data_IF_876786554433
#
_entry.id   IF_876786554433
#
_cell.length_a   1.000
_cell.length_b   1.000
_cell.length_c   1.000
_cell.angle_alpha   90.00
_cell.angle_beta   90.00
_cell.angle_gamma   90.00
#
_symmetry.space_group_name_H-M   'P 1'
#
loop_
_entity.id
_entity.type
_entity.pdbx_description
1 polymer ?
#
# COMPACT_ATOMS: atom_id res chain seq x y z
N UNK A 1 -6.28 -52.93 45.01
CA UNK A 1 -6.46 -51.80 45.16
C UNK A 1 -5.80 -50.65 45.11
N UNK A 2 -4.34 -51.23 44.46
CA UNK A 2 -3.46 -49.61 44.45
C UNK A 2 -3.02 -49.35 43.06
N UNK A 3 -2.95 -50.36 42.20
CA UNK A 3 -2.78 -49.85 40.88
C UNK A 3 -3.69 -49.15 40.03
N UNK A 4 -5.02 -49.05 40.33
CA UNK A 4 -6.07 -47.53 39.61
C UNK A 4 -5.85 -46.57 39.87
N UNK A 5 -5.45 -46.12 40.71
CA UNK A 5 -5.35 -44.97 41.68
C UNK A 5 -4.31 -44.32 41.64
N UNK A 6 -2.98 -44.69 40.61
CA UNK A 6 -1.90 -44.01 40.12
C UNK A 6 -1.70 -44.45 38.56
N UNK A 7 -2.20 -44.69 37.70
CA UNK A 7 -2.74 -44.36 36.77
C UNK A 7 -4.04 -43.34 36.41
N UNK A 8 -4.70 -42.71 37.09
CA UNK A 8 -5.40 -41.91 37.23
C UNK A 8 -4.56 -40.57 37.52
N UNK A 9 -3.65 -40.58 39.08
CA UNK A 9 -3.01 -39.30 38.80
C UNK A 9 -1.78 -39.15 37.72
N UNK A 10 -1.61 -40.49 36.82
CA UNK A 10 -0.63 -39.99 35.68
C UNK A 10 -1.05 -39.45 34.67
N UNK A 11 -1.75 -39.67 34.40
CA UNK A 11 -2.78 -38.86 33.07
C UNK A 11 -3.52 -37.56 33.62
N UNK A 12 -3.48 -37.13 35.10
CA UNK A 12 -3.83 -35.58 34.86
C UNK A 12 -2.95 -35.03 34.97
N UNK A 13 -1.64 -35.01 35.21
CA UNK A 13 -0.50 -34.63 35.20
C UNK A 13 0.17 -34.26 33.27
N UNK A 14 -0.01 -35.56 32.48
CA UNK A 14 0.40 -35.21 31.49
C UNK A 14 -1.05 -34.33 30.21
N UNK A 15 -2.34 -34.30 31.35
CA UNK A 15 -2.87 -33.47 30.21
C UNK A 15 -2.36 -31.66 30.77
N UNK A 16 -2.07 -31.23 32.23
CA UNK A 16 -1.82 -29.84 32.43
C UNK A 16 -0.62 -29.64 31.73
N UNK A 17 0.12 -30.13 31.20
CA UNK A 17 1.83 -30.09 30.89
C UNK A 17 1.73 -29.66 29.25
N UNK A 18 0.50 -30.32 28.45
CA UNK A 18 0.05 -29.94 27.09
C UNK A 18 -0.45 -28.54 26.63
N UNK A 19 -1.64 -28.15 27.75
CA UNK A 19 -1.57 -27.25 28.09
C UNK A 19 -1.15 -25.69 28.41
N UNK A 20 -0.13 -25.57 29.01
CA UNK A 20 0.30 -24.56 29.31
C UNK A 20 1.62 -24.13 28.95
N UNK A 21 2.33 -25.28 28.17
CA UNK A 21 2.89 -25.28 27.08
C UNK A 21 2.20 -24.84 25.55
N UNK A 22 0.86 -24.57 25.17
CA UNK A 22 0.56 -24.11 24.05
C UNK A 22 0.32 -22.76 24.23
N UNK A 23 -0.20 -22.06 25.50
CA UNK A 23 -0.12 -20.75 25.44
C UNK A 23 0.97 -20.12 25.52
N UNK A 24 2.10 -20.29 25.79
CA UNK A 24 3.52 -19.84 26.08
C UNK A 24 4.14 -19.36 24.27
N UNK A 25 3.52 -19.65 23.16
CA UNK A 25 3.98 -19.44 21.86
C UNK A 25 3.11 -18.49 21.04
N UNK A 26 2.02 -18.26 21.53
CA UNK A 26 1.01 -17.34 20.70
C UNK A 26 1.12 -15.30 21.14
N UNK A 27 2.13 -14.95 22.28
CA UNK A 27 2.18 -13.60 21.79
C UNK A 27 3.69 -13.19 22.37
N UNK A 28 3.69 -13.06 21.14
CA UNK A 28 4.44 -11.77 21.03
C UNK A 28 5.23 -11.53 19.49
N UNK A 29 4.86 -11.91 18.43
CA UNK A 29 4.93 -10.64 17.08
C UNK A 29 4.34 -9.52 17.25
N UNK A 30 5.19 -8.65 17.93
CA UNK A 30 4.90 -7.30 17.44
C UNK A 30 5.63 -7.13 15.95
N UNK A 31 4.83 -7.38 15.20
CA UNK A 31 5.13 -6.99 13.98
C UNK A 31 4.06 -5.09 13.90
N UNK A 32 5.05 -4.25 14.60
CA UNK A 32 5.36 -2.93 14.50
C UNK A 32 5.33 -3.01 12.74
N UNK A 33 4.79 -3.15 11.72
CA UNK A 33 4.61 -2.71 10.70
C UNK A 33 4.97 -1.28 10.90
N UNK A 34 6.17 -1.00 10.60
CA UNK A 34 6.63 0.57 10.19
C UNK A 34 5.62 1.05 9.14
N UNK A 35 4.34 1.89 9.64
CA UNK A 35 3.78 2.58 8.95
C UNK A 35 4.72 3.59 8.26
N UNK A 36 5.27 3.18 7.30
CA UNK A 36 6.58 3.77 6.34
C UNK A 36 5.78 4.73 5.81
N UNK A 37 5.81 6.03 6.51
CA UNK A 37 4.96 7.12 5.69
C UNK A 37 5.64 7.64 3.95
N UNK A 38 4.32 7.19 3.15
CA UNK A 38 5.06 7.11 1.95
C UNK A 38 4.61 8.56 1.13
N UNK A 39 5.77 9.63 1.25
CA UNK A 39 5.09 11.02 0.28
C UNK A 39 4.88 10.29 -0.78
N UNK A 40 5.47 9.66 -1.81
CA UNK A 40 4.82 9.19 -2.83
C UNK A 40 3.32 8.77 -3.27
N UNK A 41 3.30 8.16 -2.50
CA UNK A 41 1.82 7.45 -2.54
C UNK A 41 0.89 9.04 -2.20
N UNK A 42 1.28 9.45 -1.29
CA UNK A 42 0.72 10.87 -1.28
C UNK A 42 0.43 12.50 -2.46
N UNK A 43 1.53 12.31 -2.67
CA UNK A 43 1.91 12.95 -3.90
C UNK A 43 1.07 12.55 -5.12
N UNK A 44 1.01 10.97 -5.47
CA UNK A 44 0.42 10.77 -6.59
C UNK A 44 -1.35 10.42 -6.24
N UNK A 45 -1.58 10.33 -5.13
CA UNK A 45 -3.20 10.97 -4.91
C UNK A 45 -3.78 12.29 -5.20
N UNK A 46 -2.78 13.27 -4.46
CA UNK A 46 -3.20 14.61 -4.71
C UNK A 46 -2.90 14.51 -6.56
N UNK A 47 -2.36 14.37 -6.90
CA UNK A 47 -2.15 14.36 -8.01
C UNK A 47 -2.82 14.02 -9.07
N UNK A 48 -3.89 12.75 -8.86
CA UNK A 48 -4.69 12.09 -9.42
C UNK A 48 -6.11 12.94 -9.18
N UNK A 49 -5.98 13.44 -7.37
CA UNK A 49 -7.62 13.80 -7.32
C UNK A 49 -7.66 15.32 -8.14
N UNK A 50 -6.54 16.06 -8.53
CA UNK A 50 -6.41 17.28 -9.01
C UNK A 50 -6.92 17.12 -10.60
N UNK A 51 -6.72 16.03 -11.60
CA UNK A 51 -6.98 15.60 -12.65
C UNK A 51 -8.59 14.76 -12.93
N UNK A 52 -9.10 14.51 -11.88
CA UNK A 52 -10.32 13.49 -11.62
C UNK A 52 -11.61 14.65 -11.22
N UNK A 53 -11.41 15.41 -11.44
CA UNK A 53 -12.61 16.57 -10.93
C UNK A 53 -13.82 15.78 -11.22
N UNK A 54 -14.54 16.10 -10.16
CA UNK A 54 -16.48 15.40 -10.02
C UNK A 54 -16.24 13.81 -9.75
N UNK A 55 -15.18 13.22 -9.48
CA UNK A 55 -15.18 11.63 -8.93
C UNK A 55 -13.81 11.77 -8.09
N UNK A 56 -15.07 9.94 -7.32
CA UNK A 56 -14.03 9.26 -6.23
C UNK A 56 -12.94 8.76 -6.99
N UNK A 57 -11.46 9.03 -6.68
CA UNK A 57 -10.10 9.36 -7.21
C UNK A 57 -9.27 7.96 -6.58
N UNK A 58 -8.22 7.39 -7.26
CA UNK A 58 -7.44 6.89 -5.97
C UNK A 58 -6.28 6.71 -7.16
N UNK A 59 -5.18 6.80 -6.60
CA UNK A 59 -3.88 6.75 -7.13
C UNK A 59 -3.27 5.13 -6.45
N UNK A 60 -3.10 4.54 -7.56
CA UNK A 60 -3.02 2.84 -6.97
C UNK A 60 -1.52 2.55 -7.57
N UNK A 61 -0.48 2.60 -6.88
CA UNK A 61 1.09 2.02 -7.27
C UNK A 61 1.02 0.76 -8.02
N UNK A 62 2.35 1.35 -9.15
CA UNK A 62 2.12 0.03 -10.33
C UNK A 62 3.82 -0.18 -10.03
N UNK A 63 4.14 -1.69 -9.66
CA UNK A 63 5.23 -2.10 -10.03
C UNK A 63 6.86 -1.50 -11.26
N UNK A 64 7.67 -1.21 -11.00
CA UNK A 64 8.67 -1.09 -11.99
C UNK A 64 9.15 -2.39 -12.32
N UNK A 65 8.70 -2.70 -13.47
CA UNK A 65 8.87 -4.46 -14.09
C UNK A 65 8.41 -4.24 -15.17
N UNK A 66 9.03 -5.01 -16.30
CA UNK A 66 9.31 -5.03 -17.36
C UNK A 66 7.89 -5.78 -18.16
N UNK A 67 7.32 -6.52 -16.88
CA UNK A 67 6.07 -7.55 -17.44
C UNK A 67 5.10 -6.82 -16.38
N UNK A 68 5.37 -5.42 -15.69
CA UNK A 68 4.03 -4.62 -14.83
C UNK A 68 2.82 -5.19 -15.86
N UNK A 69 1.64 -4.74 -15.42
CA UNK A 69 0.00 -4.68 -15.91
C UNK A 69 0.05 -3.11 -16.45
N UNK A 70 -0.55 -2.75 -17.16
CA UNK A 70 -1.11 -1.78 -17.57
C UNK A 70 -1.87 -0.93 -16.38
N UNK A 71 -1.96 0.18 -16.63
CA UNK A 71 -3.16 0.69 -15.09
C UNK A 71 -4.49 0.38 -15.67
N UNK A 72 -4.82 0.31 -16.78
CA UNK A 72 -5.88 0.14 -17.32
C UNK A 72 -6.47 -1.41 -16.86
N UNK A 73 -5.40 -2.40 -16.83
CA UNK A 73 -5.67 -3.66 -15.74
C UNK A 73 -5.31 -3.55 -14.60
N UNK A 74 -4.67 -2.68 -13.80
CA UNK A 74 -4.77 -2.40 -12.42
C UNK A 74 -6.05 -1.68 -11.93
N UNK A 75 -6.49 -0.64 -12.55
CA UNK A 75 -7.75 -0.25 -11.97
C UNK A 75 -8.94 -0.87 -11.91
N UNK A 76 -8.93 -1.91 -13.21
CA UNK A 76 -10.21 -3.00 -13.41
C UNK A 76 -10.26 -3.52 -11.92
N UNK A 77 -8.60 -4.46 -11.84
CA UNK A 77 -8.62 -5.86 -10.91
C UNK A 77 -9.00 -5.14 -9.39
N UNK A 78 -8.48 -3.41 -8.89
CA UNK A 78 -8.95 -2.85 -7.80
C UNK A 78 -10.51 -2.45 -8.15
N UNK A 79 -11.23 -2.94 -9.19
CA UNK A 79 -12.92 -2.19 -8.93
C UNK A 79 -13.73 -2.57 -7.55
N UNK A 80 -13.38 -3.69 -7.44
CA UNK A 80 -13.94 -4.26 -6.17
C UNK A 80 -13.77 -3.46 -5.11
N UNK A 81 -12.46 -3.25 -4.51
CA UNK A 81 -12.22 -2.64 -3.38
C UNK A 81 -12.09 -0.75 -3.57
N UNK A 82 -12.23 -0.58 -4.51
CA UNK A 82 -12.60 0.69 -5.05
C UNK A 82 -13.83 0.99 -4.30
N UNK A 83 -15.01 0.56 -5.03
CA UNK A 83 -16.53 0.71 -5.12
C UNK A 83 -16.40 0.27 -3.74
N UNK A 84 -16.09 -0.91 -2.94
CA UNK A 84 -16.23 -0.79 -1.43
C UNK A 84 -16.13 0.21 -0.35
N UNK A 85 -14.89 0.90 -1.39
CA UNK A 85 -14.05 2.31 0.06
C UNK A 85 -14.95 3.59 -0.12
N UNK A 86 -16.00 3.40 -1.42
CA UNK A 86 -16.99 4.16 -1.52
C UNK A 86 -18.37 4.16 -1.11
N UNK A 87 -18.49 3.06 -0.56
CA UNK A 87 -19.58 2.35 0.02
C UNK A 87 -20.98 1.81 -1.16
N UNK A 88 -20.35 1.70 -2.18
CA UNK A 88 -21.11 1.57 -3.48
C UNK A 88 -21.71 3.05 -4.20
N UNK A 89 -21.38 3.49 -3.76
CA UNK A 89 -21.98 5.14 -4.34
C UNK A 89 -22.03 4.95 -5.80
N UNK A 90 -20.98 4.61 -6.33
CA UNK A 90 -20.95 4.55 -7.62
C UNK A 90 -20.36 2.73 -7.70
N UNK A 91 -20.50 2.84 -9.48
CA UNK A 91 -20.65 1.23 -10.28
C UNK A 91 -19.98 0.84 -10.99
N UNK A 92 -19.35 1.95 -11.66
CA UNK A 92 -18.32 1.87 -12.33
C UNK A 92 -16.74 2.18 -11.95
N UNK A 93 -15.71 1.77 -12.41
CA UNK A 93 -14.59 2.24 -12.25
C UNK A 93 -13.21 2.18 -13.24
N UNK A 94 -12.59 3.23 -13.50
CA UNK A 94 -11.77 3.36 -14.75
C UNK A 94 -10.62 4.01 -14.42
N UNK A 95 -9.50 3.62 -15.22
CA UNK A 95 -8.44 4.41 -15.51
C UNK A 95 -8.64 5.41 -16.12
N UNK A 96 -7.90 6.72 -15.69
CA UNK A 96 -8.15 8.26 -16.92
C UNK A 96 -7.03 8.13 -16.72
N UNK A 97 -5.71 8.59 -15.91
CA UNK A 97 -4.29 9.13 -15.98
C UNK A 97 -3.70 7.96 -15.29
N UNK A 98 -2.26 8.23 -15.46
CA UNK A 98 -1.23 7.21 -14.76
C UNK A 98 -0.16 8.91 -14.88
N UNK A 99 0.56 8.58 -13.39
CA UNK A 99 1.88 8.96 -13.02
C UNK A 99 3.26 8.69 -12.89
N UNK A 100 3.89 9.47 -13.25
CA UNK A 100 5.57 9.01 -12.62
C UNK A 100 6.01 9.81 -11.62
N UNK A 101 6.49 9.04 -10.18
CA UNK A 101 7.10 10.17 -9.76
C UNK A 101 8.43 9.61 -9.28
N UNK A 102 9.94 9.96 -9.72
CA UNK A 102 11.22 9.75 -9.46
C UNK A 102 11.64 9.96 -8.10
N UNK A 103 12.14 8.57 -7.26
CA UNK A 103 12.83 8.64 -5.93
C UNK A 103 14.31 9.25 -6.26
N UNK A 104 15.12 9.91 -7.30
CA UNK A 104 16.19 10.59 -7.09
C UNK A 104 15.55 12.17 -6.70
N UNK A 105 16.06 12.63 -5.75
CA UNK A 105 16.13 13.67 -4.61
C UNK A 105 17.64 14.30 -4.48
N UNK A 106 17.56 15.23 -4.73
CA UNK A 106 18.54 16.22 -3.95
C UNK A 106 17.82 16.21 -2.75
N UNK A 107 18.66 15.33 -1.19
CA UNK A 107 17.85 15.45 -0.23
C UNK A 107 17.86 17.12 0.05
N UNK A 108 16.92 17.42 -0.10
CA UNK A 108 16.67 18.76 0.73
C UNK A 108 17.75 19.09 2.45
N UNK A 109 18.63 19.18 2.21
CA UNK A 109 19.56 19.32 3.40
C UNK A 109 19.21 20.12 4.88
N UNK A 110 18.85 19.28 5.67
CA UNK A 110 18.39 20.04 6.83
C UNK A 110 19.27 20.89 7.01
N UNK A 111 19.11 22.49 7.34
CA UNK A 111 19.72 23.72 7.41
C UNK A 111 18.95 23.79 8.81
N UNK A 112 20.35 23.97 9.88
CA UNK A 112 20.76 24.37 11.25
C UNK A 112 19.69 25.96 11.62
N UNK A 113 20.11 26.70 10.24
CA UNK A 113 20.22 28.40 10.80
C UNK A 113 18.63 28.86 10.26
N UNK A 114 17.59 28.06 10.52
CA UNK A 114 16.25 27.98 11.04
C UNK A 114 16.01 29.15 10.00
N UNK A 115 15.57 29.59 9.20
CA UNK A 115 15.51 30.67 8.65
C UNK A 115 14.44 30.19 7.22
N UNK A 116 15.01 29.29 6.03
CA UNK A 116 14.27 28.20 5.15
C UNK A 116 14.75 27.20 4.73
N UNK A 117 15.46 26.00 5.36
CA UNK A 117 16.21 24.89 4.42
C UNK A 117 16.29 24.72 3.35
N UNK A 118 14.92 24.81 2.89
CA UNK A 118 14.43 24.39 1.63
C UNK A 118 14.33 25.21 0.60
N UNK A 119 13.94 26.88 0.41
CA UNK A 119 13.43 27.72 -0.26
C UNK A 119 14.53 27.36 -1.32
N UNK A 120 14.53 27.82 -2.95
CA UNK A 120 15.30 27.94 -4.10
C UNK A 120 15.50 26.33 -4.81
N UNK A 121 15.43 25.30 -3.68
CA UNK A 121 15.75 23.89 -4.07
C UNK A 121 14.59 23.17 -4.91
N UNK A 122 15.12 22.03 -5.98
CA UNK A 122 14.17 21.89 -7.30
C UNK A 122 14.04 20.13 -6.68
N UNK A 123 12.47 20.05 -6.80
CA UNK A 123 11.66 19.08 -6.07
C UNK A 123 11.60 17.86 -6.69
N UNK A 124 11.30 16.57 -6.59
CA UNK A 124 11.20 15.85 -6.90
C UNK A 124 10.88 15.72 -8.58
N UNK A 125 11.00 14.73 -9.83
CA UNK A 125 10.87 14.55 -11.34
C UNK A 125 9.53 14.00 -10.97
N UNK A 126 8.29 14.71 -11.33
CA UNK A 126 7.34 14.20 -11.63
C UNK A 126 6.38 14.36 -12.96
N UNK A 127 6.34 13.30 -13.56
CA UNK A 127 5.50 13.52 -15.06
C UNK A 127 3.86 12.20 -14.96
N UNK A 128 2.80 13.31 -15.77
CA UNK A 128 1.57 13.10 -15.75
C UNK A 128 1.62 12.42 -16.91
N UNK A 129 1.18 10.91 -17.36
CA UNK A 129 1.18 10.61 -18.82
C UNK A 129 -0.17 10.79 -19.37
N UNK A 130 -1.19 11.57 -19.25
CA UNK A 130 -2.92 11.97 -19.33
C UNK A 130 -3.24 10.19 -19.53
N UNK A 131 -4.41 10.01 -20.43
CA UNK A 131 -5.24 9.02 -20.50
C UNK A 131 -4.38 8.28 -21.18
N UNK A 132 -3.86 8.58 -22.16
CA UNK A 132 -2.35 7.62 -22.78
C UNK A 132 -1.48 6.60 -21.71
N UNK A 133 -1.66 7.07 -20.61
CA UNK A 133 -0.45 6.44 -19.42
C UNK A 133 -1.44 4.65 -18.78
N UNK A 134 -2.80 5.08 -19.43
CA UNK A 134 -3.42 3.99 -18.99
C UNK A 134 -3.44 2.77 -19.83
N UNK A 135 -3.14 2.77 -20.63
CA UNK A 135 -2.24 1.79 -22.12
C UNK A 135 -1.08 1.72 -21.88
N UNK A 136 -0.16 2.34 -21.39
CA UNK A 136 1.17 2.02 -21.20
C UNK A 136 1.74 1.15 -21.30
N UNK A 137 2.54 0.43 -21.88
CA UNK A 137 3.29 -0.88 -21.55
C UNK A 137 5.08 -0.44 -21.01
N UNK A 138 5.05 -1.71 -20.14
CA UNK A 138 6.37 -1.58 -19.63
C UNK A 138 7.61 -0.92 -20.46
N UNK A 139 8.14 0.23 -20.53
CA UNK A 139 9.36 0.00 -21.48
C UNK A 139 10.56 0.88 -20.81
N UNK A 140 10.45 1.26 -19.52
CA UNK A 140 11.02 2.04 -18.62
C UNK A 140 10.39 1.62 -16.94
N UNK A 141 10.88 2.56 -15.87
CA UNK A 141 10.13 2.80 -14.90
C UNK A 141 8.91 3.86 -14.70
N UNK A 142 8.22 4.21 -16.03
CA UNK A 142 6.89 4.78 -15.34
C UNK A 142 5.67 4.30 -17.06
N UNK A 143 4.93 4.58 -16.45
CA UNK A 143 4.24 5.16 -15.14
C UNK A 143 4.21 4.05 -14.05
N UNK A 144 4.43 4.86 -12.89
CA UNK A 144 4.64 3.90 -11.51
C UNK A 144 2.96 4.34 -10.26
N UNK A 145 2.55 5.31 -11.02
CA UNK A 145 1.00 5.19 -10.57
C UNK A 145 0.25 5.55 -12.12
N UNK A 146 -1.34 4.57 -11.17
CA UNK A 146 -2.03 4.48 -11.98
C UNK A 146 -3.62 5.80 -11.30
N UNK A 147 -3.62 6.89 -12.06
CA UNK A 147 -5.31 7.45 -11.55
C UNK A 147 -6.71 6.88 -12.02
N UNK A 148 -6.94 5.92 -10.82
CA UNK A 148 -7.92 5.34 -11.28
C UNK A 148 -9.56 6.16 -10.70
N UNK A 149 -10.53 6.31 -10.99
CA UNK A 149 -11.84 7.37 -11.16
C UNK A 149 -13.14 6.22 -10.85
N UNK A 150 -14.15 6.49 -9.51
CA UNK A 150 -15.09 5.64 -9.44
C UNK A 150 -16.30 6.32 -10.00
N UNK A 151 -17.20 6.56 -10.91
CA UNK A 151 -17.85 7.06 -11.65
C UNK A 151 -19.33 6.48 -11.93
#
# INVERSE_FOLDING_TARGET
MYYFIQISLSMMYLSNILLTGLCAVLFTSSDVASLSYNYFDEMAQTYCASQGVGNWVFAIRRDCSEIAPTCNSICSAAKHDILKSIKNQRNSVACFDAYQVRKQHAHLRHDSSNTQPDAGKVNMVTYGYGSKGCSWRPNHCGPNYCCCKAF
#
